data_IF_174991970724
#
_entry.id   IF_174991970724
#
_cell.length_a   1.000
_cell.length_b   1.000
_cell.length_c   1.000
_cell.angle_alpha   90.00
_cell.angle_beta   90.00
_cell.angle_gamma   90.00
#
_symmetry.space_group_name_H-M   'P 1'
#
loop_
_entity.id
_entity.type
_entity.pdbx_description
1 polymer ?
#
# COMPACT_ATOMS: atom_id res chain seq x y z
N UNK A 1 -27.41 -12.56 -19.51
CA UNK A 1 -26.38 -11.79 -19.85
C UNK A 1 -25.69 -11.92 -18.58
N UNK A 2 -24.45 -11.56 -19.14
CA UNK A 2 -23.35 -11.48 -18.40
C UNK A 2 -23.13 -10.33 -16.90
N UNK A 3 -22.50 -10.79 -16.56
CA UNK A 3 -22.01 -9.22 -15.37
C UNK A 3 -21.24 -8.48 -16.16
N UNK A 4 -21.51 -6.92 -15.71
CA UNK A 4 -20.33 -6.01 -16.16
C UNK A 4 -19.33 -6.58 -15.72
N UNK A 5 -18.21 -6.19 -16.58
CA UNK A 5 -16.67 -6.23 -15.92
C UNK A 5 -15.90 -4.75 -16.02
N UNK A 6 -15.21 -4.15 -14.95
CA UNK A 6 -14.72 -3.02 -14.90
C UNK A 6 -13.37 -3.50 -14.67
N UNK A 7 -12.23 -2.77 -15.18
CA UNK A 7 -10.67 -2.23 -14.65
C UNK A 7 -10.68 -1.48 -13.87
N UNK A 8 -10.13 -1.28 -12.69
CA UNK A 8 -10.04 -0.08 -11.65
C UNK A 8 -7.94 -0.25 -11.40
N UNK A 9 -7.64 0.86 -11.11
CA UNK A 9 -6.37 1.13 -10.86
C UNK A 9 -5.75 1.85 -9.77
N UNK A 10 -5.38 1.33 -8.75
CA UNK A 10 -4.81 2.02 -7.60
C UNK A 10 -3.06 2.63 -7.41
N UNK A 11 -2.20 3.17 -6.64
CA UNK A 11 -1.11 3.14 -6.68
C UNK A 11 -1.37 3.29 -5.26
N UNK A 12 0.42 2.49 -4.38
CA UNK A 12 0.72 2.87 -3.49
C UNK A 12 1.85 2.92 -3.25
N UNK A 13 2.96 3.06 -2.28
CA UNK A 13 4.06 2.53 -1.76
C UNK A 13 4.47 1.61 -0.79
N UNK A 14 5.92 1.29 -1.15
CA UNK A 14 6.79 0.36 0.10
C UNK A 14 7.74 1.39 0.69
N UNK A 15 7.04 1.92 1.51
CA UNK A 15 7.81 2.99 2.91
C UNK A 15 8.94 2.11 3.21
N UNK A 16 10.18 2.23 2.75
CA UNK A 16 11.36 1.48 3.60
C UNK A 16 12.52 1.93 4.21
N UNK A 17 13.00 1.95 5.26
CA UNK A 17 14.03 2.12 6.05
C UNK A 17 15.00 0.92 6.67
N UNK A 18 16.11 1.07 6.74
CA UNK A 18 17.15 0.33 7.15
C UNK A 18 17.68 -0.87 6.45
N UNK A 19 17.72 -0.35 5.38
CA UNK A 19 18.22 -1.53 3.96
C UNK A 19 19.56 -1.72 4.72
N UNK A 20 20.06 -2.55 4.99
CA UNK A 20 21.75 -3.19 5.46
C UNK A 20 21.27 -4.13 6.33
N UNK A 21 20.60 -3.44 7.15
CA UNK A 21 20.79 -4.06 8.64
C UNK A 21 18.94 -5.25 8.39
N UNK A 22 17.99 -4.31 9.77
CA UNK A 22 16.70 -5.28 9.59
C UNK A 22 15.55 -4.25 8.90
N UNK A 23 15.31 -4.27 7.46
CA UNK A 23 14.76 -2.78 7.42
C UNK A 23 13.01 -3.32 7.95
N UNK A 24 12.61 -2.03 7.67
CA UNK A 24 11.31 -2.13 8.25
C UNK A 24 10.79 -1.33 7.14
N UNK A 25 9.23 -1.73 7.02
CA UNK A 25 8.06 -1.22 5.97
C UNK A 25 7.26 -0.02 7.27
N UNK A 26 6.47 0.51 6.29
CA UNK A 26 5.33 1.83 7.04
C UNK A 26 4.20 0.50 6.48
N UNK A 27 2.97 0.20 7.32
CA UNK A 27 1.61 -0.56 7.46
C UNK A 27 1.31 0.36 7.99
N UNK A 28 0.04 0.24 7.65
CA UNK A 28 -1.47 1.10 8.24
C UNK A 28 -2.42 -0.05 9.13
N UNK A 29 -3.28 0.03 10.14
CA UNK A 29 -4.25 -0.42 10.74
C UNK A 29 -5.48 -0.05 10.25
N UNK A 30 -6.49 -0.58 9.68
CA UNK A 30 -7.91 0.15 10.18
C UNK A 30 -8.87 -0.78 10.65
N UNK A 31 -10.00 -0.02 10.86
CA UNK A 31 -11.13 -0.76 11.51
C UNK A 31 -11.92 -0.97 10.45
N UNK A 32 -12.41 -2.31 10.78
CA UNK A 32 -13.59 -3.10 10.16
C UNK A 32 -14.76 -2.78 11.04
N UNK A 33 -16.12 -2.72 10.51
CA UNK A 33 -17.46 -2.47 11.37
C UNK A 33 -17.66 -4.19 12.32
N UNK A 34 -17.15 -4.86 11.81
CA UNK A 34 -18.21 -6.35 12.06
C UNK A 34 -16.77 -7.33 12.82
N UNK A 35 -15.21 -7.09 11.86
CA UNK A 35 -13.84 -8.12 11.89
C UNK A 35 -12.70 -7.41 12.83
N UNK A 36 -13.30 -6.47 13.52
CA UNK A 36 -12.13 -5.65 14.24
C UNK A 36 -11.31 -5.12 13.71
N UNK A 37 -9.88 -5.53 12.95
CA UNK A 37 -8.53 -4.58 12.83
C UNK A 37 -8.04 -5.38 11.17
N UNK A 38 -7.94 -4.28 10.25
CA UNK A 38 -6.94 -5.19 9.04
C UNK A 38 -5.71 -3.94 8.91
N UNK A 39 -4.67 -4.96 8.76
CA UNK A 39 -3.12 -4.21 8.36
C UNK A 39 -2.83 -4.16 6.90
N UNK A 40 -3.11 -3.35 6.37
CA UNK A 40 -2.79 -3.30 4.96
C UNK A 40 -1.66 -2.23 4.45
N UNK A 41 -0.93 -2.10 3.32
CA UNK A 41 0.07 -1.17 2.91
C UNK A 41 -0.90 0.00 2.42
N UNK A 42 -0.19 1.29 2.45
CA UNK A 42 -0.72 2.48 1.97
C UNK A 42 -1.30 2.79 0.55
N UNK A 43 -1.95 2.65 -0.10
CA UNK A 43 -2.75 3.03 -1.09
C UNK A 43 -3.88 3.88 -1.29
N UNK A 44 -4.28 3.86 -3.12
CA UNK A 44 -5.51 4.76 -3.22
C UNK A 44 -5.99 5.22 -4.93
N UNK A 45 -6.74 5.27 -4.81
CA UNK A 45 -7.54 5.60 -6.28
C UNK A 45 -6.98 7.05 -7.13
N UNK A 46 -6.35 7.48 -8.23
CA UNK A 46 -6.04 8.47 -8.55
C UNK A 46 -7.39 8.91 -8.90
N UNK A 47 -6.84 10.65 -8.67
CA UNK A 47 -7.82 11.58 -8.89
C UNK A 47 -7.37 11.74 -10.30
N UNK A 48 -8.47 12.92 -11.12
CA UNK A 48 -8.57 13.35 -12.33
C UNK A 48 -7.23 14.10 -12.53
N UNK A 49 -6.62 13.47 -13.49
CA UNK A 49 -5.44 14.56 -14.43
C UNK A 49 -3.83 14.04 -13.67
N UNK A 50 -4.12 13.04 -12.82
CA UNK A 50 -2.49 12.83 -12.09
C UNK A 50 -2.12 11.32 -12.64
N UNK A 51 -0.67 11.45 -12.75
CA UNK A 51 -0.09 10.37 -13.13
C UNK A 51 -0.14 9.37 -12.27
N UNK A 52 0.00 8.33 -12.54
CA UNK A 52 0.37 6.90 -11.18
C UNK A 52 0.90 7.63 -10.33
N UNK A 53 2.58 8.15 -10.59
CA UNK A 53 3.49 8.07 -9.47
C UNK A 53 2.78 9.10 -8.59
N UNK A 54 2.21 10.56 -9.32
CA UNK A 54 1.38 11.29 -8.64
C UNK A 54 0.64 10.77 -7.01
N UNK A 55 0.04 9.90 -7.80
CA UNK A 55 -1.16 9.33 -6.83
C UNK A 55 -0.74 8.52 -6.00
N UNK A 56 0.74 7.72 -6.34
CA UNK A 56 1.08 6.65 -5.34
C UNK A 56 1.94 7.87 -3.87
N UNK A 57 2.38 9.19 -3.98
CA UNK A 57 2.98 10.06 -3.71
C UNK A 57 1.73 10.59 -2.89
N UNK A 58 0.96 11.00 -3.17
CA UNK A 58 -0.37 11.76 -2.77
C UNK A 58 -0.95 10.59 -1.56
N UNK A 59 -1.45 9.33 -1.87
CA UNK A 59 -2.09 8.68 -1.34
C UNK A 59 -1.07 8.38 -0.20
N UNK A 60 0.41 7.82 -0.53
CA UNK A 60 1.13 7.62 0.74
C UNK A 60 1.50 8.86 1.80
N UNK A 61 1.37 9.79 1.27
CA UNK A 61 1.16 11.09 2.51
C UNK A 61 0.10 11.45 2.74
N UNK A 62 -1.56 10.91 2.46
CA UNK A 62 -2.30 11.33 2.73
C UNK A 62 -2.52 10.07 4.08
N UNK A 63 -2.48 9.19 3.52
CA UNK A 63 -2.87 7.58 4.64
C UNK A 63 -1.75 7.55 5.66
N UNK A 64 -0.47 8.32 5.63
CA UNK A 64 0.47 8.21 6.54
C UNK A 64 1.30 9.22 7.32
N UNK A 65 0.88 10.56 6.64
CA UNK A 65 1.57 12.06 6.76
C UNK A 65 2.84 11.74 6.79
N UNK A 66 3.56 11.10 6.35
CA UNK A 66 5.28 10.97 5.83
C UNK A 66 4.99 11.51 4.71
N UNK A 67 6.47 12.38 4.46
CA UNK A 67 6.62 13.12 2.75
C UNK A 67 7.92 12.10 2.41
N UNK A 68 7.28 11.58 1.43
CA UNK A 68 8.14 10.17 0.74
C UNK A 68 8.58 10.92 -0.39
N UNK A 69 9.79 10.46 -1.06
CA UNK A 69 10.15 10.13 -2.60
C UNK A 69 9.97 8.75 -3.03
N UNK A 70 10.06 8.58 -4.41
CA UNK A 70 9.74 7.40 -5.48
C UNK A 70 11.51 7.14 -5.01
N UNK A 71 11.76 5.96 -5.38
CA UNK A 71 13.21 5.28 -5.83
C UNK A 71 12.93 4.42 -6.89
N UNK A 72 12.07 3.90 -7.17
CA UNK A 72 11.66 2.77 -8.17
C UNK A 72 10.26 2.02 -8.22
N UNK A 73 9.85 1.65 -9.37
CA UNK A 73 8.55 0.97 -9.68
C UNK A 73 9.15 -0.14 -9.08
N UNK A 74 8.25 -0.86 -8.20
CA UNK A 74 8.81 -2.33 -8.16
C UNK A 74 7.95 -2.93 -8.51
N UNK A 75 6.59 -3.14 -8.36
CA UNK A 75 5.38 -4.39 -8.99
C UNK A 75 3.95 -3.75 -8.66
N UNK A 76 3.11 -4.74 -9.44
CA UNK A 76 1.75 -4.79 -9.00
C UNK A 76 1.17 -5.88 -8.61
N UNK A 77 -0.09 -5.44 -7.67
CA UNK A 77 -0.89 -6.89 -7.47
C UNK A 77 -1.71 -6.82 -8.17
N UNK A 78 -2.45 -8.21 -8.30
CA UNK A 78 -4.08 -8.22 -8.69
C UNK A 78 -5.14 -8.63 -7.98
N UNK A 79 -6.54 -8.20 -7.85
CA UNK A 79 -7.21 -8.82 -7.36
C UNK A 79 -9.00 -8.46 -8.12
N UNK A 80 -9.74 -9.37 -7.96
CA UNK A 80 -11.14 -8.71 -8.28
C UNK A 80 -12.10 -9.17 -7.21
N UNK A 81 -12.99 -8.34 -7.34
CA UNK A 81 -14.27 -8.02 -6.27
C UNK A 81 -15.46 -7.80 -6.92
N UNK A 82 -16.68 -7.95 -6.41
CA UNK A 82 -18.30 -8.18 -7.40
C UNK A 82 -18.44 -6.87 -6.06
N UNK A 83 -19.51 -5.60 -6.61
CA UNK A 83 -19.91 -4.13 -5.99
C UNK A 83 -21.29 -4.46 -6.87
N UNK A 84 -22.29 -4.33 -6.24
CA UNK A 84 -23.41 -3.79 -7.49
C UNK A 84 -23.39 -4.69 -8.36
N UNK A 85 -23.73 -5.85 -8.19
CA UNK A 85 -23.78 -7.12 -9.18
C UNK A 85 -22.72 -6.76 -10.79
N UNK A 86 -21.70 -5.73 -10.24
CA UNK A 86 -20.38 -5.22 -11.60
C UNK A 86 -19.17 -6.37 -10.98
N UNK A 87 -18.14 -6.95 -11.53
CA UNK A 87 -17.25 -7.22 -11.32
C UNK A 87 -16.02 -6.42 -11.76
N UNK A 88 -15.23 -6.06 -10.65
CA UNK A 88 -13.88 -5.47 -10.71
C UNK A 88 -12.88 -6.18 -10.64
N UNK A 89 -11.98 -5.71 -11.64
CA UNK A 89 -10.80 -6.40 -11.65
C UNK A 89 -9.51 -5.44 -11.24
N UNK A 90 -9.07 -5.44 -9.99
CA UNK A 90 -7.93 -4.50 -9.50
C UNK A 90 -6.53 -4.41 -9.90
N UNK A 91 -6.16 -3.33 -10.14
CA UNK A 91 -4.89 -3.26 -10.50
C UNK A 91 -4.25 -2.44 -9.24
N UNK A 92 -3.25 -2.91 -7.98
CA UNK A 92 -2.22 -1.96 -7.56
C UNK A 92 -1.01 -1.98 -7.88
N UNK A 93 -0.53 -0.65 -8.09
CA UNK A 93 1.12 -0.25 -8.70
C UNK A 93 1.58 0.36 -7.59
N UNK A 94 2.80 -0.42 -6.73
CA UNK A 94 3.45 0.20 -5.86
C UNK A 94 5.12 0.26 -5.90
N UNK A 95 5.13 1.85 -5.30
CA UNK A 95 7.03 2.07 -5.27
C UNK A 95 7.53 1.81 -4.34
N UNK A 96 8.44 1.65 -4.85
CA UNK A 96 9.28 1.84 -3.69
C UNK A 96 10.36 2.87 -2.94
N UNK A 97 9.60 3.74 -1.79
CA UNK A 97 10.21 4.80 -1.16
C UNK A 97 10.73 5.06 -0.38
N UNK A 98 11.13 6.31 -0.17
CA UNK A 98 12.08 6.47 1.29
C UNK A 98 11.06 7.59 1.94
N UNK A 99 11.20 7.79 3.53
CA UNK A 99 10.66 8.80 3.87
C UNK A 99 12.05 9.94 3.90
N UNK A 100 11.33 11.07 3.75
CA UNK A 100 12.06 12.45 3.25
C UNK A 100 11.52 13.49 4.52
N UNK A 101 10.60 13.15 5.01
CA UNK A 101 9.88 13.94 6.31
C UNK A 101 8.47 13.62 6.77
N UNK A 102 7.69 14.37 7.22
CA UNK A 102 6.39 14.12 7.78
C UNK A 102 6.53 13.46 8.90
N UNK A 103 5.80 13.24 9.99
CA UNK A 103 5.08 12.58 10.96
C UNK A 103 3.62 12.05 10.55
N UNK A 104 3.80 10.68 11.49
CA UNK A 104 2.64 9.72 11.56
C UNK A 104 1.48 10.70 12.12
N UNK A 105 1.70 12.07 12.92
CA UNK A 105 0.51 12.62 13.70
C UNK A 105 -0.53 13.21 12.23
N UNK A 106 0.18 13.66 11.17
CA UNK A 106 -0.05 14.17 10.46
C UNK A 106 -0.97 13.21 8.96
N UNK A 107 -1.87 12.39 9.39
CA UNK A 107 -2.26 11.30 8.32
C UNK A 107 -3.55 11.51 8.12
N UNK A 108 -3.98 11.59 7.00
CA UNK A 108 -5.66 11.49 7.21
C UNK A 108 -6.19 10.26 7.59
N UNK A 109 -7.68 10.34 8.09
CA UNK A 109 -8.13 8.85 8.94
C UNK A 109 -8.47 7.80 8.22
N UNK A 110 -8.39 7.17 7.77
CA UNK A 110 -8.34 6.01 6.80
C UNK A 110 -7.73 4.83 7.69
N UNK A 111 -6.58 5.22 8.34
CA UNK A 111 -5.84 4.49 8.94
C UNK A 111 -6.12 5.10 10.37
N UNK A 112 -6.57 3.69 11.31
CA UNK A 112 -7.02 3.91 12.91
C UNK A 112 -5.40 4.02 13.40
N UNK A 113 -4.27 3.24 13.13
CA UNK A 113 -2.79 3.49 13.42
C UNK A 113 -2.09 3.31 12.20
N UNK A 114 -0.94 3.81 12.55
CA UNK A 114 0.13 3.56 11.08
C UNK A 114 1.54 3.52 11.95
N UNK A 115 2.58 2.53 11.68
CA UNK A 115 3.44 2.17 12.13
C UNK A 115 4.66 1.70 11.44
N UNK A 116 5.91 1.59 11.53
CA UNK A 116 7.18 1.01 11.14
C UNK A 116 7.21 -0.46 11.80
N UNK A 117 7.10 -0.96 10.71
CA UNK A 117 7.43 -2.26 11.13
C UNK A 117 8.18 -3.45 10.61
N UNK A 118 9.53 -4.27 11.27
CA UNK A 118 10.36 -4.70 10.48
C UNK A 118 9.53 -5.67 9.03
N UNK A 119 10.22 -5.89 8.65
CA UNK A 119 9.52 -6.37 7.05
C UNK A 119 9.12 -8.10 7.20
N UNK A 120 9.83 -8.67 8.12
CA UNK A 120 9.58 -9.73 8.30
C UNK A 120 8.09 -10.30 9.08
N UNK A 121 8.48 -9.40 9.70
CA UNK A 121 7.12 -9.32 10.82
C UNK A 121 5.88 -8.45 10.05
N UNK A 122 5.53 -7.78 8.94
CA UNK A 122 4.84 -7.02 8.36
C UNK A 122 4.38 -8.18 7.50
N UNK A 123 5.00 -9.09 7.62
CA UNK A 123 4.48 -10.44 6.00
C UNK A 123 3.67 -10.88 6.98
N UNK A 124 4.17 -10.99 8.22
CA UNK A 124 2.82 -11.91 9.40
C UNK A 124 1.74 -11.31 9.53
N UNK A 125 1.37 -9.93 9.52
CA UNK A 125 0.70 -9.13 10.08
C UNK A 125 -0.18 -8.45 8.80
N UNK A 126 0.07 -7.94 7.90
CA UNK A 126 -0.20 -7.85 6.70
C UNK A 126 -2.17 -9.12 6.43
N UNK A 127 -3.05 -8.59 6.10
CA UNK A 127 -4.07 -9.20 6.12
C UNK A 127 -4.28 -9.35 4.82
N UNK A 128 -4.23 -9.57 4.14
CA UNK A 128 -4.24 -9.67 2.28
C UNK A 128 -2.99 -10.08 1.79
N UNK A 129 -3.23 -11.27 1.18
CA UNK A 129 -2.12 -12.43 0.57
C UNK A 129 -1.17 -12.03 -0.84
N UNK A 130 -2.03 -10.90 -1.34
CA UNK A 130 -1.75 -10.45 -2.47
C UNK A 130 -0.37 -9.50 -1.51
N UNK A 131 -0.96 -8.65 -0.63
CA UNK A 131 0.48 -7.72 -0.14
C UNK A 131 1.25 -8.52 0.85
N UNK A 132 0.98 -9.68 1.34
CA UNK A 132 1.70 -10.35 1.87
C UNK A 132 3.40 -10.97 0.76
N UNK A 133 2.90 -11.26 -0.20
CA UNK A 133 3.58 -12.08 -1.30
C UNK A 133 4.41 -10.58 -2.36
N UNK A 134 4.06 -9.41 -1.83
CA UNK A 134 4.70 -8.25 -3.14
C UNK A 134 5.85 -7.91 -1.94
N UNK A 135 5.55 -7.96 -0.43
CA UNK A 135 6.14 -7.50 0.65
C UNK A 135 7.72 -8.84 0.47
N UNK A 136 6.95 -9.88 0.49
CA UNK A 136 7.77 -10.96 0.68
C UNK A 136 9.26 -10.53 -0.36
N UNK A 137 8.75 -10.49 -1.72
CA UNK A 137 9.08 -10.26 -3.13
C UNK A 137 10.29 -8.84 -2.48
N UNK A 138 9.94 -7.76 -2.21
CA UNK A 138 10.55 -6.82 -1.94
C UNK A 138 11.54 -6.99 -0.90
N UNK A 139 11.50 -7.80 0.12
CA UNK A 139 12.37 -8.11 1.44
C UNK A 139 13.51 -9.21 0.66
N UNK A 140 12.97 -9.99 -0.59
CA UNK A 140 14.32 -10.70 -0.73
C UNK A 140 14.99 -10.09 -1.94
N UNK A 141 14.56 -9.52 -2.28
CA UNK A 141 15.25 -7.79 -3.23
C UNK A 141 16.00 -7.61 -2.52
N UNK A 142 16.06 -6.94 -1.18
CA UNK A 142 16.60 -6.04 -0.35
C UNK A 142 17.84 -7.14 0.30
N UNK A 143 17.59 -7.99 0.12
CA UNK A 143 18.35 -9.11 0.99
C UNK A 143 19.74 -9.04 0.00
N UNK A 144 19.95 -9.02 -1.13
CA UNK A 144 20.69 -9.60 -2.25
C UNK A 144 21.94 -8.06 -2.00
#
# INVERSE_FOLDING_TARGET
>A
MGATRRSAMSAGGLVIRGVGGRPEIVIGRRRRERDGFVWSLPKGTPEEGETQEQTALREVREETGLEVQILSYFDAIHYSFTRGGERIDKTVHYYLMEAIGGSFDQWDKEFDEVRWVPMDEAIALLDFQTECGLVERAYAALAV
#
